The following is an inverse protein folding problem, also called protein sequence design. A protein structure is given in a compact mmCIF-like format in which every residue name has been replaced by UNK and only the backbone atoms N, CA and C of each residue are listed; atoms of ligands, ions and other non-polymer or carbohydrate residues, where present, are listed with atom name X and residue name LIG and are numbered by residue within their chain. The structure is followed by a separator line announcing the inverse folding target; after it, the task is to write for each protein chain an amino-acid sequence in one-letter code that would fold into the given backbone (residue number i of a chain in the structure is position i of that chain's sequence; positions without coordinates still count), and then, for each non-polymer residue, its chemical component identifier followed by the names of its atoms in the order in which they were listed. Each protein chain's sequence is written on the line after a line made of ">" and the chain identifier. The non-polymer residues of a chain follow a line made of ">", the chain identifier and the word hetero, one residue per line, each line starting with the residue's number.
data_IF_165664766869
#
_entry.id   IF_165664766869
#
_cell.length_a   1.000
_cell.length_b   1.000
_cell.length_c   1.000
_cell.angle_alpha   90.00
_cell.angle_beta   90.00
_cell.angle_gamma   90.00
#
_symmetry.space_group_name_H-M   'P 1'
#
loop_
_entity.id
_entity.type
_entity.pdbx_description
1 polymer ?
#
# COMPACT_ATOMS: atom_id res chain seq x y z
N UNK A 1 -8.84 -20.91 -4.78
CA UNK A 1 -8.22 -19.55 -3.70
C UNK A 1 -7.15 -19.03 -5.20
N UNK A 2 -6.58 -19.69 -5.67
CA UNK A 2 -5.88 -19.24 -7.12
C UNK A 2 -6.41 -18.45 -8.56
N UNK A 3 -7.87 -18.98 -8.87
CA UNK A 3 -8.38 -17.61 -9.53
C UNK A 3 -9.04 -16.70 -9.07
N UNK A 4 -9.55 -16.61 -7.55
CA UNK A 4 -9.82 -15.28 -6.84
C UNK A 4 -8.08 -14.05 -7.27
N UNK A 5 -7.11 -14.89 -6.63
CA UNK A 5 -5.88 -14.45 -6.91
C UNK A 5 -5.69 -13.45 -8.31
N UNK A 6 -5.64 -14.70 -8.98
CA UNK A 6 -5.81 -14.05 -10.87
C UNK A 6 -6.55 -12.97 -10.73
N UNK A 7 -7.72 -13.27 -10.13
CA UNK A 7 -8.30 -12.17 -11.20
C UNK A 7 -8.22 -10.67 -10.18
N UNK A 8 -7.84 -11.01 -9.16
CA UNK A 8 -7.06 -10.01 -7.94
C UNK A 8 -5.96 -9.18 -8.87
N UNK A 9 -5.12 -9.74 -9.11
CA UNK A 9 -4.06 -9.55 -10.07
C UNK A 9 -4.41 -8.91 -10.97
N UNK A 10 -5.37 -8.87 -11.95
CA UNK A 10 -5.48 -8.80 -13.34
C UNK A 10 -6.61 -7.14 -12.82
N UNK A 11 -7.25 -7.12 -11.70
CA UNK A 11 -7.88 -6.49 -11.77
C UNK A 11 -6.78 -4.98 -11.12
N UNK A 12 -6.34 -5.29 -10.46
CA UNK A 12 -5.14 -4.70 -9.93
C UNK A 12 -4.02 -4.17 -10.90
N UNK A 13 -3.46 -4.82 -12.46
CA UNK A 13 -3.02 -4.37 -13.29
C UNK A 13 -3.19 -3.62 -14.06
N UNK A 14 -5.08 -3.88 -14.56
CA UNK A 14 -6.15 -2.91 -15.38
C UNK A 14 -6.45 -1.53 -14.14
N UNK A 15 -6.23 -1.43 -13.00
CA UNK A 15 -6.81 -0.51 -12.30
C UNK A 15 -5.42 0.84 -12.59
N UNK A 16 -4.08 -0.12 -12.24
CA UNK A 16 -2.98 0.52 -12.17
C UNK A 16 -2.52 1.17 -13.67
N UNK A 17 -3.09 -0.15 -14.45
CA UNK A 17 -2.73 0.89 -16.18
C UNK A 17 -3.47 1.73 -16.17
N UNK A 18 -4.96 2.07 -15.69
CA UNK A 18 -6.21 2.96 -16.08
C UNK A 18 -5.49 3.96 -15.20
N UNK A 19 -5.47 4.15 -13.75
CA UNK A 19 -4.73 5.26 -13.10
C UNK A 19 -3.40 5.94 -13.58
N UNK A 20 -2.28 5.57 -14.27
CA UNK A 20 -1.13 5.71 -15.05
C UNK A 20 -1.58 6.40 -16.18
N UNK A 21 -2.36 5.67 -17.05
CA UNK A 21 -3.01 6.54 -18.38
C UNK A 21 -3.45 7.97 -17.72
N UNK A 22 -4.44 7.80 -16.89
CA UNK A 22 -5.15 9.38 -16.18
C UNK A 22 -4.13 9.94 -15.54
N UNK A 23 -3.24 9.82 -15.13
CA UNK A 23 -2.41 10.30 -14.36
C UNK A 23 -1.45 11.03 -15.41
N UNK A 24 -0.90 10.54 -16.85
CA UNK A 24 -0.28 11.01 -17.89
C UNK A 24 -1.25 12.03 -18.35
N UNK A 25 -2.49 12.04 -18.79
CA UNK A 25 -3.35 12.90 -19.65
C UNK A 25 -3.57 14.13 -18.78
N UNK A 26 -3.77 13.71 -17.63
CA UNK A 26 -3.61 14.86 -16.43
C UNK A 26 -1.91 15.79 -15.86
N UNK A 27 -1.12 14.85 -16.34
CA UNK A 27 0.32 15.87 -16.45
C UNK A 27 0.06 16.74 -17.57
N UNK A 28 -0.35 16.02 -18.73
CA UNK A 28 -0.29 16.81 -20.25
C UNK A 28 -0.90 18.17 -19.70
N UNK A 29 -2.53 18.32 -19.47
CA UNK A 29 -3.22 19.10 -19.43
C UNK A 29 -3.01 20.55 -18.10
N UNK A 30 -2.11 20.05 -17.36
CA UNK A 30 -1.54 20.96 -15.94
C UNK A 30 -0.26 21.40 -15.79
N UNK A 31 0.58 22.13 -15.69
CA UNK A 31 1.98 22.26 -15.21
C UNK A 31 2.55 21.58 -13.84
N UNK A 32 1.58 22.09 -13.29
CA UNK A 32 1.31 21.53 -11.31
C UNK A 32 1.96 20.50 -11.64
N UNK A 33 0.77 19.47 -12.48
CA UNK A 33 0.56 18.20 -12.12
C UNK A 33 1.67 17.46 -12.88
N UNK A 34 2.43 18.11 -13.90
CA UNK A 34 3.47 17.64 -14.72
C UNK A 34 4.97 18.22 -13.47
N UNK A 35 5.07 19.01 -13.22
CA UNK A 35 6.18 19.60 -11.93
C UNK A 35 6.13 18.11 -11.23
N UNK A 36 4.98 17.79 -10.56
CA UNK A 36 5.19 16.71 -9.50
C UNK A 36 5.48 15.54 -9.84
N UNK A 37 4.78 15.03 -11.21
CA UNK A 37 5.53 13.92 -11.42
C UNK A 37 6.60 13.47 -12.26
N UNK A 38 7.18 14.68 -12.96
CA UNK A 38 8.76 14.84 -13.08
C UNK A 38 9.58 14.59 -12.08
N UNK A 39 9.83 15.53 -11.08
CA UNK A 39 9.90 15.57 -9.10
C UNK A 39 9.85 14.06 -9.12
N UNK A 40 8.48 13.71 -9.12
CA UNK A 40 8.34 12.37 -8.35
C UNK A 40 9.37 10.99 -8.98
N UNK A 41 9.30 11.08 -10.48
CA UNK A 41 10.01 10.24 -11.36
C UNK A 41 11.90 10.70 -10.92
N UNK A 42 12.17 11.82 -10.95
CA UNK A 42 13.30 11.76 -10.78
C UNK A 42 14.03 11.34 -9.39
N UNK A 43 13.05 11.99 -8.23
CA UNK A 43 13.19 11.45 -7.41
C UNK A 43 13.57 9.89 -7.13
N UNK A 44 12.74 8.87 -7.72
CA UNK A 44 12.35 7.75 -7.87
C UNK A 44 13.37 6.91 -8.40
N UNK A 45 13.80 7.80 -9.59
CA UNK A 45 15.21 7.42 -10.66
C UNK A 45 16.58 7.31 -9.76
N UNK A 46 16.74 8.99 -8.83
CA UNK A 46 17.80 9.02 -7.92
C UNK A 46 17.99 8.18 -6.81
N UNK A 47 16.76 7.88 -5.98
CA UNK A 47 16.79 6.49 -5.29
C UNK A 47 16.79 5.41 -5.59
N UNK A 48 16.64 5.02 -7.20
CA UNK A 48 17.16 3.95 -7.72
C UNK A 48 18.72 3.63 -7.84
N UNK A 49 19.21 4.85 -8.58
CA UNK A 49 20.53 4.98 -8.53
C UNK A 49 21.29 4.90 -7.34
N UNK A 50 21.04 5.10 -6.40
CA UNK A 50 21.46 5.38 -4.97
C UNK A 50 21.43 4.06 -4.35
N UNK A 51 20.55 3.39 -4.30
CA UNK A 51 20.39 2.24 -4.15
C UNK A 51 21.01 1.09 -4.67
N UNK A 52 21.03 1.06 -6.41
CA UNK A 52 22.46 0.21 -7.05
C UNK A 52 23.89 0.70 -6.73
N UNK A 53 24.26 1.45 -6.02
CA UNK A 53 25.57 2.20 -5.89
C UNK A 53 26.02 1.83 -4.53
N UNK A 54 24.74 1.91 -3.57
CA UNK A 54 24.71 1.45 -2.28
C UNK A 54 24.30 -0.15 -2.18
N UNK A 55 24.21 -0.78 -2.88
CA UNK A 55 23.84 -2.30 -3.39
C UNK A 55 25.41 -2.85 -3.21
N UNK A 56 26.46 -2.45 -2.96
CA UNK A 56 27.64 -3.12 -2.16
C UNK A 56 26.96 -3.07 -0.50
N UNK A 57 26.48 -2.61 -0.11
CA UNK A 57 26.16 -2.68 1.43
C UNK A 57 25.02 -3.48 1.78
N UNK A 58 24.04 -3.80 1.25
CA UNK A 58 22.88 -4.72 1.58
C UNK A 58 23.09 -6.31 0.60
N UNK A 59 24.43 -6.65 0.35
CA UNK A 59 24.38 -7.87 -0.70
C UNK A 59 23.67 -9.07 0.76
N UNK A 60 22.82 -9.28 0.25
CA UNK A 60 22.61 -10.81 1.06
C UNK A 60 23.96 -12.00 0.66
N UNK A 61 23.85 -13.05 1.46
CA UNK A 61 24.94 -13.49 1.21
C UNK A 61 25.09 -14.58 -0.30
N UNK A 62 23.99 -14.80 -0.73
CA UNK A 62 23.90 -15.69 -1.53
C UNK A 62 23.56 -15.50 -3.09
N UNK A 63 24.32 -14.55 -3.55
CA UNK A 63 24.57 -13.55 -4.96
C UNK A 63 26.08 -13.56 -4.77
N UNK A 64 26.79 -14.51 -4.83
CA UNK A 64 28.03 -14.51 -5.74
C UNK A 64 28.23 -13.78 -6.78
N UNK A 65 29.15 -12.21 -6.76
CA UNK A 65 29.72 -12.25 -8.09
C UNK A 65 30.36 -12.73 -9.16
N UNK A 66 30.66 -12.81 -10.32
CA UNK A 66 32.05 -13.36 -10.84
C UNK A 66 32.90 -12.52 -10.66
N UNK A 67 34.01 -13.12 -10.59
CA UNK A 67 35.52 -12.03 -10.10
C UNK A 67 35.62 -11.25 -11.49
N UNK A 68 36.56 -10.18 -11.34
CA UNK A 68 36.85 -9.53 -12.46
C UNK A 68 37.28 -8.20 -12.45
N UNK A 69 38.94 -8.25 -11.80
CA UNK A 69 39.62 -7.23 -11.67
C UNK A 69 39.27 -5.69 -11.28
N UNK A 70 40.19 -5.70 -10.09
CA UNK A 70 40.84 -4.31 -9.51
C UNK A 70 41.44 -3.33 -10.84
N UNK A 71 40.87 -2.70 -10.67
CA UNK A 71 42.00 -1.51 -11.34
C UNK A 71 41.56 -0.33 -12.41
N UNK A 72 40.27 -0.26 -12.52
CA UNK A 72 39.34 0.72 -13.09
C UNK A 72 38.42 1.36 -12.27
N UNK A 73 38.05 2.82 -11.81
CA UNK A 73 37.39 3.77 -11.99
C UNK A 73 36.59 3.76 -13.39
N UNK A 74 35.46 3.13 -12.60
CA UNK A 74 34.31 2.99 -13.65
C UNK A 74 33.63 4.51 -13.05
N UNK A 75 34.03 5.96 -13.80
CA UNK A 75 32.95 6.80 -13.81
C UNK A 75 31.83 6.42 -14.21
N UNK A 76 30.90 6.59 -13.59
CA UNK A 76 29.53 6.04 -13.64
C UNK A 76 28.67 7.38 -14.00
N UNK A 77 28.63 7.65 -15.48
CA UNK A 77 28.21 8.91 -15.62
C UNK A 77 26.65 8.86 -15.56
N UNK A 78 26.07 8.96 -14.67
CA UNK A 78 24.39 8.57 -14.45
C UNK A 78 23.95 9.97 -15.38
N UNK A 79 23.68 10.21 -16.29
CA UNK A 79 22.61 10.85 -17.48
C UNK A 79 21.67 11.13 -16.62
N UNK A 80 21.21 12.79 -16.86
CA UNK A 80 19.62 13.08 -16.61
C UNK A 80 18.95 12.30 -17.21
N UNK A 81 17.94 12.03 -16.58
CA UNK A 81 16.64 11.16 -16.94
C UNK A 81 15.81 12.62 -17.67
N UNK A 82 15.47 11.78 -19.20
CA UNK A 82 15.05 13.03 -19.45
C UNK A 82 13.05 12.94 -19.26
N UNK A 83 12.62 13.93 -19.76
CA UNK A 83 11.10 14.35 -19.32
C UNK A 83 10.43 13.77 -19.40
N UNK A 84 9.90 12.84 -20.88
CA UNK A 84 8.82 12.37 -21.01
C UNK A 84 9.16 10.70 -20.28
N UNK A 85 10.69 9.94 -19.45
CA UNK A 85 10.73 8.98 -19.11
C UNK A 85 10.52 9.11 -17.77
N UNK A 86 10.93 10.68 -17.27
CA UNK A 86 10.30 10.90 -15.69
C UNK A 86 8.55 10.75 -15.46
N UNK A 87 8.14 11.73 -16.53
CA UNK A 87 6.51 11.50 -16.51
C UNK A 87 6.49 9.90 -16.39
N UNK A 88 6.88 8.60 -17.21
CA UNK A 88 6.18 7.80 -16.97
C UNK A 88 6.68 6.65 -15.85
N UNK A 89 7.81 7.06 -15.29
CA UNK A 89 8.53 6.78 -14.11
C UNK A 89 7.38 7.25 -12.65
N UNK A 90 6.86 8.85 -12.90
CA UNK A 90 6.47 9.15 -11.66
C UNK A 90 4.82 8.69 -11.73
N UNK A 91 4.05 8.65 -13.24
CA UNK A 91 2.99 8.33 -12.97
C UNK A 91 2.76 7.25 -12.79
N UNK A 92 2.96 5.66 -12.74
CA UNK A 92 3.45 4.57 -12.07
C UNK A 92 3.56 5.10 -10.73
N UNK A 93 4.70 5.41 -9.82
CA UNK A 93 4.52 5.44 -8.33
C UNK A 93 3.27 6.16 -8.21
N UNK A 94 2.73 7.04 -8.57
CA UNK A 94 1.73 7.91 -8.25
C UNK A 94 0.58 7.22 -8.24
N UNK A 95 0.44 6.54 -9.42
CA UNK A 95 -0.92 5.37 -9.39
C UNK A 95 -0.97 4.24 -8.89
N UNK A 96 0.15 3.86 -8.06
CA UNK A 96 0.44 3.03 -7.24
C UNK A 96 0.12 4.00 -5.67
N UNK A 97 0.51 4.41 -5.68
CA UNK A 97 0.34 5.28 -4.62
C UNK A 97 -0.83 5.87 -3.88
N UNK A 98 -1.77 6.13 -5.10
CA UNK A 98 -3.27 6.15 -5.23
C UNK A 98 -4.25 4.50 -4.90
N UNK A 99 -3.81 4.46 -5.35
CA UNK A 99 -4.45 2.52 -4.78
C UNK A 99 -3.81 1.99 -3.67
N UNK A 100 -2.72 2.22 -3.40
CA UNK A 100 -2.25 1.98 -1.77
C UNK A 100 -3.20 2.92 -0.91
N UNK A 101 -3.27 4.44 -1.13
CA UNK A 101 -4.15 4.96 -0.21
C UNK A 101 -6.06 4.41 0.40
N UNK A 102 -6.10 3.79 -0.96
CA UNK A 102 -7.90 3.27 -1.32
C UNK A 102 -7.75 2.01 -0.86
N UNK A 103 -6.54 1.10 -0.93
CA UNK A 103 -6.46 -0.07 0.37
C UNK A 103 -6.68 0.21 1.31
N UNK A 104 -5.58 1.11 2.16
CA UNK A 104 -5.37 0.98 3.12
C UNK A 104 -6.73 1.88 3.82
N UNK A 105 -7.36 2.89 2.83
CA UNK A 105 -8.10 3.74 3.40
C UNK A 105 -9.60 2.79 4.16
N UNK A 106 -9.54 1.79 3.07
CA UNK A 106 -10.79 0.72 2.82
C UNK A 106 -10.41 -0.40 3.77
N UNK A 107 -9.11 -0.60 4.21
CA UNK A 107 -9.34 -1.65 5.45
C UNK A 107 -9.26 -0.92 6.84
N UNK A 108 -9.13 0.18 6.56
CA UNK A 108 -8.88 1.35 8.39
C UNK A 108 -10.73 0.97 8.09
N UNK A 109 -11.25 1.44 7.60
CA UNK A 109 -12.43 1.61 7.34
C UNK A 109 -13.48 0.53 7.98
N UNK A 110 -13.18 -1.10 6.92
CA UNK A 110 -13.53 -2.09 7.55
C UNK A 110 -13.23 -2.14 8.96
N UNK A 111 -12.20 -2.28 9.91
CA UNK A 111 -11.65 -2.52 10.98
C UNK A 111 -12.60 -1.41 11.97
N UNK A 112 -13.53 -0.17 11.70
CA UNK A 112 -14.00 0.89 12.35
C UNK A 112 -15.40 0.51 12.60
N UNK A 113 -15.67 -0.05 11.30
CA UNK A 113 -16.83 -0.83 11.14
C UNK A 113 -17.45 -2.15 11.75
N UNK A 114 -16.03 -3.15 12.23
CA UNK A 114 -16.34 -4.33 13.03
C UNK A 114 -15.95 -3.98 14.14
N UNK A 115 -15.42 -2.83 14.53
CA UNK A 115 -15.38 -2.28 15.94
C UNK A 115 -16.88 -1.71 16.32
N UNK A 116 -16.89 -1.03 15.78
CA UNK A 116 -18.95 -0.16 16.14
C UNK A 116 -19.68 -1.35 16.49
N UNK A 117 -19.71 -2.65 15.09
CA UNK A 117 -20.71 -3.53 15.46
C UNK A 117 -20.26 -5.21 16.59
N UNK A 118 -18.86 -4.92 16.99
CA UNK A 118 -18.57 -5.69 18.02
C UNK A 118 -19.15 -4.40 19.10
N UNK A 119 -19.05 -3.72 19.51
CA UNK A 119 -19.47 -2.71 20.72
C UNK A 119 -20.75 -2.70 20.79
N UNK A 120 -21.77 -2.56 19.64
CA UNK A 120 -23.20 -3.13 20.04
C UNK A 120 -23.71 -4.55 20.29
N UNK A 121 -23.01 -5.43 19.62
CA UNK A 121 -23.22 -6.70 19.86
C UNK A 121 -23.06 -6.35 21.34
N UNK A 122 -21.47 -6.35 22.27
CA UNK A 122 -21.18 -6.21 23.19
C UNK A 122 -22.39 -5.73 24.74
N UNK A 123 -23.03 -4.84 23.90
CA UNK A 123 -23.73 -3.76 24.93
C UNK A 123 -25.25 -4.78 24.59
N UNK A 124 -25.82 -5.22 23.66
CA UNK A 124 -26.96 -6.00 23.72
C UNK A 124 -26.50 -7.28 24.68
N UNK A 125 -25.32 -8.13 24.36
CA UNK A 125 -25.05 -9.19 25.58
C UNK A 125 -24.93 -8.75 27.28
N UNK A 126 -24.87 -8.05 27.25
CA UNK A 126 -24.97 -7.36 28.87
C UNK A 126 -26.53 -7.03 29.36
N UNK A 127 -26.94 -6.04 28.41
CA UNK A 127 -28.52 -6.16 28.62
C UNK A 127 -29.01 -7.44 28.77
N UNK A 128 -29.01 -8.30 28.26
CA UNK A 128 -29.78 -9.78 28.37
C UNK A 128 -29.19 -10.46 29.11
N UNK A 129 -27.52 -10.55 29.70
CA UNK A 129 -27.05 -11.38 30.57
C UNK A 129 -27.25 -10.43 32.37
N UNK A 130 -27.61 -9.25 31.97
CA UNK A 130 -28.09 -8.30 33.67
C UNK A 130 -29.97 -8.96 33.81
N UNK A 131 -30.62 -9.00 32.47
CA UNK A 131 -32.08 -9.69 32.27
C UNK A 131 -32.19 -11.05 32.71
N UNK A 132 -31.37 -11.81 32.67
CA UNK A 132 -31.24 -12.97 32.95
C UNK A 132 -31.16 -13.66 34.57
N UNK A 133 -30.17 -12.62 34.98
CA UNK A 133 -29.72 -12.42 36.27
C UNK A 133 -30.88 -12.24 37.39
N UNK A 134 -31.35 -11.12 36.63
CA UNK A 134 -32.29 -10.72 37.31
C UNK A 134 -33.60 -11.79 37.72
N UNK A 135 -33.70 -12.56 36.90
CA UNK A 135 -34.70 -13.88 36.57
C UNK A 135 -34.60 -14.86 37.18
N UNK A 136 -33.24 -15.11 37.40
CA UNK A 136 -32.10 -16.23 38.14
C UNK A 136 -32.88 -15.93 39.61
N UNK A 137 -32.22 -14.64 40.30
CA UNK A 137 -32.40 -14.17 41.42
C UNK A 137 -33.91 -14.00 42.34
N UNK A 138 -34.95 -13.91 40.88
CA UNK A 138 -36.25 -13.73 41.20
C UNK A 138 -36.27 -15.63 42.20
N UNK A 139 -35.98 -16.62 40.89
CA UNK A 139 -36.56 -18.26 41.11
C UNK A 139 -36.05 -17.95 42.31
N UNK A 140 -34.62 -17.90 42.46
CA UNK A 140 -33.84 -18.24 43.78
C UNK A 140 -34.49 -17.59 44.82
N UNK A 141 -35.52 -16.61 45.12
CA UNK A 141 -35.89 -15.59 46.00
C UNK A 141 -36.93 -16.64 46.28
N UNK A 142 -37.54 -17.18 45.29
CA UNK A 142 -38.89 -18.20 45.58
C UNK A 142 -38.83 -19.46 45.86
N UNK A 143 -37.30 -19.69 45.64
CA UNK A 143 -37.33 -21.37 46.08
C UNK A 143 -36.69 -21.34 47.25
N UNK A 144 -35.89 -20.54 48.04
CA UNK A 144 -35.54 -20.37 49.24
C UNK A 144 -36.63 -19.52 50.53
N UNK A 145 -37.80 -19.70 50.50
CA UNK A 145 -38.77 -19.28 50.86
C UNK A 145 -40.12 -21.05 51.26
#
# INVERSE_FOLDING_TARGET
>A
MELFIEFFRVLTSTLSRHANSAIKASANNSSIIRRLVISTGRARHSFSVRLSLRGGIWRLPFKRKPTGDSGSKVELLIKPIDDETAIDLGSGVLGDSVLMCIMVGTMCYSVLLRRRRFHELALLQEEKEAALIARIKRIESHLNI
#
